data_IF_925097429369
#
_entry.id   IF_925097429369
#
_cell.length_a   1.000
_cell.length_b   1.000
_cell.length_c   1.000
_cell.angle_alpha   90.00
_cell.angle_beta   90.00
_cell.angle_gamma   90.00
#
_symmetry.space_group_name_H-M   'P 1'
#
loop_
_entity.id
_entity.type
_entity.pdbx_description
1 polymer ?
#
# COMPACT_ATOMS: atom_id res chain seq x y z
N UNK A 1 -1.38 4.03 11.16
CA UNK A 1 -0.18 4.54 10.22
C UNK A 1 1.25 5.01 11.13
N UNK A 2 0.92 5.15 12.12
CA UNK A 2 2.12 5.41 13.32
C UNK A 2 3.15 4.75 12.75
N UNK A 3 2.68 3.19 12.68
CA UNK A 3 3.48 2.35 13.06
C UNK A 3 4.48 2.30 11.57
N UNK A 4 3.77 2.66 10.30
CA UNK A 4 4.16 2.85 9.24
C UNK A 4 5.27 4.13 8.88
N UNK A 5 4.87 4.79 9.85
CA UNK A 5 5.77 5.98 9.66
C UNK A 5 7.36 5.99 10.21
N UNK A 6 7.00 5.02 11.51
CA UNK A 6 8.18 4.56 12.40
C UNK A 6 9.13 3.59 11.64
N UNK A 7 8.45 2.98 10.82
CA UNK A 7 9.18 1.97 9.85
C UNK A 7 9.98 2.51 8.59
N UNK A 8 9.12 3.44 7.94
CA UNK A 8 9.59 4.75 7.03
C UNK A 8 11.28 5.13 7.80
N UNK A 9 10.50 6.16 8.79
CA UNK A 9 11.93 6.83 9.55
C UNK A 9 13.15 6.01 9.94
N UNK A 10 13.16 4.56 10.95
CA UNK A 10 14.14 3.80 10.99
C UNK A 10 14.74 3.08 9.78
N UNK A 11 14.57 3.60 8.36
CA UNK A 11 14.67 2.67 7.45
C UNK A 11 14.59 1.21 7.17
N UNK A 12 13.35 0.71 7.82
CA UNK A 12 13.01 -0.70 7.40
C UNK A 12 12.71 -1.05 6.47
N UNK A 13 13.32 -2.28 5.84
CA UNK A 13 13.49 -2.76 4.84
C UNK A 13 11.81 -3.58 4.50
N UNK A 14 11.07 -2.53 3.15
CA UNK A 14 9.95 -3.04 3.07
C UNK A 14 9.19 -2.59 1.84
N UNK A 15 8.07 -2.71 1.34
CA UNK A 15 7.90 -2.10 0.36
C UNK A 15 6.21 -1.64 0.88
N UNK A 16 6.15 -0.66 -0.10
CA UNK A 16 4.69 0.09 0.60
C UNK A 16 3.97 0.33 -0.69
N UNK A 17 2.93 -0.26 -1.09
CA UNK A 17 2.44 -0.55 -2.33
C UNK A 17 0.61 0.11 -1.96
N UNK A 18 0.53 1.56 -2.83
CA UNK A 18 -0.44 1.89 -2.80
C UNK A 18 -1.41 1.45 -4.00
N UNK A 19 -2.66 0.43 -3.36
CA UNK A 19 -3.64 -0.07 -4.48
C UNK A 19 -4.88 0.26 -5.30
N UNK A 20 -4.39 1.98 -4.85
CA UNK A 20 -5.43 3.02 -5.65
C UNK A 20 -5.68 2.93 -6.83
N UNK A 21 -6.79 3.70 -7.41
CA UNK A 21 -6.63 3.98 -8.98
C UNK A 21 -5.58 5.14 -9.56
N UNK A 22 -5.21 4.78 -10.77
CA UNK A 22 -4.14 5.74 -10.95
C UNK A 22 -4.58 7.09 -11.39
N UNK A 23 -5.57 7.55 -11.20
CA UNK A 23 -6.50 8.91 -10.79
C UNK A 23 -6.59 9.58 -9.27
N UNK A 24 -6.59 8.48 -8.19
CA UNK A 24 -6.36 8.79 -6.94
C UNK A 24 -4.65 8.92 -6.61
N UNK A 25 -3.83 8.09 -7.11
CA UNK A 25 -2.28 8.44 -7.46
C UNK A 25 -2.10 9.70 -7.77
N UNK A 26 -2.69 10.38 -8.92
CA UNK A 26 -2.52 11.86 -8.94
C UNK A 26 -2.79 13.05 -8.37
N UNK A 27 -3.98 12.57 -7.65
CA UNK A 27 -4.57 13.46 -6.52
C UNK A 27 -3.52 13.93 -5.63
N UNK A 28 -3.07 12.76 -5.15
CA UNK A 28 -2.07 12.37 -3.52
C UNK A 28 -1.80 11.14 -3.93
N UNK A 29 -0.25 11.33 -2.94
CA UNK A 29 0.15 9.99 -2.35
C UNK A 29 0.83 9.90 -1.82
N UNK A 30 1.62 8.87 -1.31
CA UNK A 30 3.31 8.76 -0.08
C UNK A 30 3.82 8.63 -1.03
N UNK A 31 5.32 9.64 -0.91
CA UNK A 31 6.11 9.35 -1.65
C UNK A 31 6.95 8.34 -1.96
N UNK A 32 6.98 7.61 -0.93
CA UNK A 32 7.42 6.16 -0.74
C UNK A 32 6.59 4.58 -1.28
N UNK A 33 5.39 5.63 -2.06
CA UNK A 33 4.43 4.07 -2.33
C UNK A 33 4.61 3.98 -3.52
N UNK A 34 4.29 2.47 -3.86
CA UNK A 34 4.81 2.21 -5.08
C UNK A 34 3.51 1.82 -5.56
N UNK A 35 2.41 2.34 -6.95
CA UNK A 35 1.11 1.92 -7.19
C UNK A 35 1.29 0.91 -8.27
N UNK A 36 0.33 -0.13 -7.30
CA UNK A 36 0.06 -1.18 -7.95
C UNK A 36 -1.75 -1.61 -7.77
N UNK A 37 -2.44 -0.78 -8.79
CA UNK A 37 -4.04 -1.02 -8.11
C UNK A 37 -4.32 -2.42 -8.10
N UNK A 38 -5.44 -2.21 -7.40
CA UNK A 38 -6.23 -3.33 -6.99
C UNK A 38 -6.54 -4.46 -8.08
N UNK A 39 -6.83 -3.54 -8.74
CA UNK A 39 -7.60 -4.59 -10.34
C UNK A 39 -6.23 -5.10 -10.70
N UNK A 40 -5.06 -4.66 -10.94
CA UNK A 40 -3.83 -5.73 -11.79
C UNK A 40 -3.49 -6.53 -10.74
N UNK A 41 -3.67 -6.77 -9.12
CA UNK A 41 -3.37 -7.33 -8.08
C UNK A 41 -4.38 -8.49 -8.27
N UNK A 42 -5.64 -7.97 -8.50
CA UNK A 42 -6.59 -9.45 -8.61
C UNK A 42 -6.78 -10.40 -9.88
N UNK A 43 -6.38 -9.41 -10.92
CA UNK A 43 -5.90 -9.98 -12.17
C UNK A 43 -4.30 -10.78 -12.23
N UNK A 44 -3.78 -10.50 -10.89
CA UNK A 44 -2.56 -11.24 -10.80
C UNK A 44 -1.35 -11.09 -11.64
N UNK A 45 -1.47 -9.80 -12.49
CA UNK A 45 -0.53 -9.39 -13.44
C UNK A 45 0.74 -9.71 -13.42
N UNK A 46 1.45 -10.78 -13.81
CA UNK A 46 2.90 -11.04 -13.88
C UNK A 46 3.89 -9.73 -13.73
N UNK A 47 3.47 -8.70 -15.01
CA UNK A 47 4.58 -7.82 -15.00
C UNK A 47 4.17 -6.58 -13.86
N UNK A 48 2.94 -6.51 -13.31
CA UNK A 48 3.04 -5.64 -12.13
C UNK A 48 3.84 -6.22 -11.03
N UNK A 49 3.43 -7.34 -10.53
CA UNK A 49 4.37 -7.89 -9.56
C UNK A 49 5.55 -8.71 -9.33
N UNK A 50 6.06 -8.44 -10.64
CA UNK A 50 7.69 -9.21 -10.72
C UNK A 50 8.26 -8.42 -9.96
N UNK A 51 8.32 -7.39 -8.88
CA UNK A 51 9.37 -6.91 -8.27
C UNK A 51 8.96 -7.21 -6.99
N UNK A 52 7.88 -8.16 -7.05
CA UNK A 52 7.58 -8.60 -5.47
C UNK A 52 8.16 -9.94 -5.17
N UNK A 53 9.03 -9.91 -3.78
CA UNK A 53 9.07 -11.57 -3.35
C UNK A 53 7.98 -12.29 -2.38
N UNK A 54 7.76 -13.14 -2.53
CA UNK A 54 6.62 -13.79 -1.28
C UNK A 54 6.87 -13.79 -0.34
N UNK A 55 8.01 -13.67 0.55
CA UNK A 55 8.52 -13.55 1.83
C UNK A 55 8.79 -12.13 2.06
N UNK A 56 9.25 -11.23 1.32
CA UNK A 56 9.72 -10.09 1.74
C UNK A 56 8.42 -8.95 2.62
N UNK A 57 8.49 -8.18 2.93
CA UNK A 57 7.34 -7.34 4.36
C UNK A 57 6.70 -6.35 3.09
N UNK A 58 5.65 -6.35 3.40
CA UNK A 58 4.77 -5.38 2.04
C UNK A 58 3.72 -5.43 3.12
N UNK A 59 3.32 -3.89 2.95
CA UNK A 59 2.50 -3.01 3.37
C UNK A 59 1.27 -2.63 2.30
N UNK A 60 0.22 -2.73 2.38
CA UNK A 60 -0.48 -1.95 1.43
C UNK A 60 -1.37 -1.05 1.64
N UNK A 61 -1.83 -0.09 1.19
CA UNK A 61 -2.59 0.84 1.42
C UNK A 61 -3.42 1.59 0.59
N UNK A 62 -4.76 2.10 0.66
CA UNK A 62 -5.73 2.50 -0.11
C UNK A 62 -6.02 3.87 0.87
N UNK A 63 -7.47 4.59 0.47
CA UNK A 63 -8.18 5.67 0.70
C UNK A 63 -8.30 5.81 1.88
N UNK A 64 -8.51 3.86 2.76
CA UNK A 64 -9.60 3.93 3.89
C UNK A 64 -9.27 2.99 4.78
N UNK A 65 -8.40 1.97 4.14
CA UNK A 65 -8.51 0.51 4.27
C UNK A 65 -9.09 -0.70 3.74
N UNK A 66 -9.85 -0.28 3.12
CA UNK A 66 -11.01 -1.75 2.60
C UNK A 66 -10.35 -2.69 1.12
N UNK A 67 -9.94 -1.41 0.39
CA UNK A 67 -9.51 -2.19 -0.93
C UNK A 67 -7.74 -2.65 -0.69
N UNK A 68 -7.45 -2.21 0.32
CA UNK A 68 -5.72 -2.95 1.07
C UNK A 68 -5.80 -4.38 1.56
N UNK A 69 -6.82 -4.26 2.55
CA UNK A 69 -7.28 -5.51 3.29
C UNK A 69 -8.16 -6.48 1.90
N UNK A 70 -8.64 -5.99 0.66
CA UNK A 70 -8.90 -6.94 -0.32
C UNK A 70 -7.23 -7.58 -1.54
N UNK A 71 -6.79 -6.88 -1.32
CA UNK A 71 -5.42 -6.82 -1.75
C UNK A 71 -4.54 -7.97 -0.91
N UNK A 72 -4.62 -7.97 -0.08
CA UNK A 72 -3.66 -8.77 1.41
C UNK A 72 -4.79 -10.00 1.19
N UNK A 73 -5.41 -10.14 1.07
CA UNK A 73 -6.00 -11.54 0.58
C UNK A 73 -5.61 -12.13 -0.68
N UNK A 74 -6.06 -11.72 -1.44
CA UNK A 74 -5.43 -12.31 -2.94
C UNK A 74 -3.89 -12.23 -2.79
N UNK A 75 -2.71 -11.20 -2.31
CA UNK A 75 -1.57 -11.65 -2.29
C UNK A 75 -0.92 -12.89 -1.55
N UNK A 76 -1.88 -13.01 0.17
CA UNK A 76 -1.91 -14.09 0.64
C UNK A 76 -2.37 -15.55 0.11
N UNK A 77 -3.31 -15.22 -1.03
CA UNK A 77 -3.58 -16.55 -1.79
C UNK A 77 -2.37 -17.30 -2.53
N UNK A 78 -2.04 -16.34 -3.01
CA UNK A 78 -0.79 -16.00 -4.08
C UNK A 78 0.63 -17.01 -3.33
N UNK A 79 0.40 -16.96 -2.43
CA UNK A 79 1.98 -17.26 -1.51
C UNK A 79 2.96 -16.33 -0.81
N UNK A 80 2.60 -14.90 -0.79
CA UNK A 80 2.89 -14.39 0.51
C UNK A 80 2.61 -14.09 1.79
N UNK A 81 3.55 -14.08 2.29
CA UNK A 81 3.35 -14.75 3.56
C UNK A 81 3.36 -13.31 4.96
N UNK A 82 4.57 -12.37 4.45
CA UNK A 82 4.65 -11.11 5.34
C UNK A 82 3.69 -9.84 4.76
N UNK A 83 2.45 -10.13 5.01
CA UNK A 83 1.34 -8.90 4.54
C UNK A 83 1.17 -7.72 5.47
N UNK A 84 1.08 -6.50 5.67
CA UNK A 84 -0.24 -5.71 6.36
C UNK A 84 -0.77 -4.85 5.13
N UNK A 85 -1.56 -4.54 6.11
CA UNK A 85 -2.70 -3.31 5.60
C UNK A 85 -2.61 -2.09 6.03
N UNK A 86 -2.44 -0.98 5.91
CA UNK A 86 -2.01 0.34 6.46
C UNK A 86 -3.56 0.73 6.96
N UNK A 87 -3.59 0.42 7.95
CA UNK A 87 -5.08 0.92 9.03
C UNK A 87 -5.63 2.96 8.70
N UNK A 88 -6.60 2.81 8.09
CA UNK A 88 -7.04 3.76 7.99
C UNK A 88 -6.73 4.88 6.46
N UNK A 89 -5.63 4.09 6.26
CA UNK A 89 -5.10 4.54 4.44
C UNK A 89 -4.45 5.89 4.39
N UNK A 90 -4.51 6.28 3.12
CA UNK A 90 -3.84 7.74 3.07
C UNK A 90 -4.42 8.82 3.63
N UNK A 91 -6.13 8.99 3.94
CA UNK A 91 -6.69 9.93 4.83
C UNK A 91 -6.40 9.89 6.09
N UNK A 92 -6.19 8.84 6.98
CA UNK A 92 -5.40 8.93 8.09
C UNK A 92 -3.95 8.99 8.71
N UNK A 93 -3.55 9.30 7.06
CA UNK A 93 -1.95 9.30 7.03
C UNK A 93 -1.48 10.79 6.64
N UNK A 94 -2.72 11.45 5.89
CA UNK A 94 -2.83 13.00 6.05
C UNK A 94 -3.08 13.60 6.98
N UNK A 95 -4.42 13.02 7.93
CA UNK A 95 -4.61 13.84 9.19
C UNK A 95 -3.74 13.35 10.35
N UNK A 96 -2.89 12.48 10.61
CA UNK A 96 -2.15 12.27 11.98
C UNK A 96 -0.34 12.39 11.17
N UNK A 97 -0.20 12.08 10.31
CA UNK A 97 1.26 12.38 9.61
C UNK A 97 1.76 12.97 9.24
N UNK A 98 1.10 13.53 8.15
CA UNK A 98 1.93 14.75 6.80
C UNK A 98 0.39 15.37 6.34
N UNK A 99 0.11 16.70 6.98
CA UNK A 99 -1.22 17.38 6.49
C UNK A 99 -0.75 18.21 4.91
N UNK A 100 0.16 17.91 4.37
CA UNK A 100 0.37 18.17 3.21
C UNK A 100 -0.10 17.41 2.01
N UNK A 101 -0.54 16.23 2.44
CA UNK A 101 -0.63 14.86 1.73
C UNK A 101 -2.69 15.85 1.59
N UNK A 102 -3.13 16.13 0.79
CA UNK A 102 -4.71 16.71 0.35
C UNK A 102 -5.58 15.03 0.62
N UNK A 103 -6.76 16.04 1.44
CA UNK A 103 -7.98 14.91 1.89
C UNK A 103 -8.46 14.79 0.24
N UNK A 104 -9.07 13.76 -0.31
CA UNK A 104 -10.04 13.55 -1.96
C UNK A 104 -11.17 12.76 -1.55
#
# INVERSE_FOLDING_TARGET
>A
VEQVKQMLDTGHGFKLIDVREPSEYEICKIAQATLIPLGDIEAKDPEKLNGLSPDEEIVLHCKAGVRSMKALKVLEEMGFSNLKSMRGGINEWSEKIDSSVPLY
#
